data_IF_979917941997
#
_entry.id   IF_979917941997
#
_cell.length_a   1.000
_cell.length_b   1.000
_cell.length_c   1.000
_cell.angle_alpha   90.00
_cell.angle_beta   90.00
_cell.angle_gamma   90.00
#
_symmetry.space_group_name_H-M   'P 1'
#
loop_
_entity.id
_entity.type
_entity.pdbx_description
1 polymer ?
#
# COMPACT_ATOMS: atom_id res chain seq x y z
N UNK A 1 -1.15 -20.01 19.67
CA UNK A 1 -0.96 -20.28 18.26
C UNK A 1 -1.46 -19.14 17.19
N UNK A 2 -0.94 -18.36 15.91
CA UNK A 2 -1.57 -17.64 15.67
C UNK A 2 -2.72 -17.54 15.15
N UNK A 3 -3.30 -16.20 14.95
CA UNK A 3 -4.78 -16.64 14.54
C UNK A 3 -4.40 -15.74 13.45
N UNK A 4 -4.15 -16.46 11.99
CA UNK A 4 -4.54 -16.18 10.77
C UNK A 4 -5.40 -16.40 10.19
N UNK A 5 -6.11 -15.07 9.31
CA UNK A 5 -6.96 -14.73 8.50
C UNK A 5 -6.87 -14.09 7.22
N UNK A 6 -7.20 -15.08 6.49
CA UNK A 6 -7.17 -14.85 4.91
C UNK A 6 -8.41 -13.99 4.81
N UNK A 7 -8.35 -13.19 3.67
CA UNK A 7 -9.26 -12.19 3.52
C UNK A 7 -8.97 -12.03 1.83
N UNK A 8 -10.01 -11.87 1.32
CA UNK A 8 -10.61 -11.07 -0.11
C UNK A 8 -10.67 -9.92 0.16
N UNK A 9 -10.47 -9.12 -0.19
CA UNK A 9 -10.32 -7.06 -0.12
C UNK A 9 -9.49 -6.39 -0.48
N UNK A 10 -9.70 -4.97 0.52
CA UNK A 10 -8.70 -4.36 0.24
C UNK A 10 -7.99 -4.07 1.38
N UNK A 11 -6.80 -4.20 1.67
CA UNK A 11 -6.03 -4.21 3.00
C UNK A 11 -6.05 -2.85 3.71
N UNK A 12 -6.37 -2.00 3.02
CA UNK A 12 -6.47 -0.57 3.74
C UNK A 12 -7.86 -0.59 5.03
N UNK A 13 -8.65 -1.52 4.13
CA UNK A 13 -9.53 -1.85 5.45
C UNK A 13 -9.60 -2.31 6.44
N UNK A 14 -7.95 -3.08 6.50
CA UNK A 14 -7.47 -3.37 8.19
C UNK A 14 -7.96 -2.64 9.08
N UNK A 15 -7.83 -3.23 10.26
CA UNK A 15 -8.01 -2.65 12.14
C UNK A 15 -6.45 -3.26 12.42
N UNK A 16 -6.03 -3.73 11.83
CA UNK A 16 -4.70 -4.36 12.12
C UNK A 16 -3.23 -3.12 12.84
N UNK A 17 -2.52 -3.19 13.85
CA UNK A 17 -1.72 -2.02 14.39
C UNK A 17 -0.46 -1.84 13.19
N UNK A 18 -0.46 -2.74 12.42
CA UNK A 18 0.67 -2.42 10.77
C UNK A 18 0.59 -3.44 9.76
N UNK A 19 0.37 -2.58 8.87
CA UNK A 19 0.29 -2.62 7.67
C UNK A 19 1.43 -3.05 6.69
N UNK A 20 1.63 -4.05 5.84
CA UNK A 20 3.12 -4.37 5.25
C UNK A 20 2.80 -3.81 3.69
N UNK A 21 3.30 -3.09 3.53
CA UNK A 21 4.34 -2.86 2.06
C UNK A 21 5.26 -3.34 1.41
N UNK A 22 4.73 -3.95 0.29
CA UNK A 22 5.95 -4.40 -0.55
C UNK A 22 6.95 -3.90 -1.54
N UNK A 23 7.90 -3.81 -0.66
CA UNK A 23 9.20 -2.52 -1.66
C UNK A 23 10.54 -3.44 -2.39
N UNK A 24 10.86 -2.69 -3.07
CA UNK A 24 12.37 -3.40 -3.93
C UNK A 24 13.24 -2.52 -2.97
N UNK A 25 14.53 -2.68 -3.28
CA UNK A 25 16.02 -2.33 -2.75
C UNK A 25 16.83 -0.86 -3.53
N UNK A 26 15.50 -0.36 -4.46
CA UNK A 26 16.25 0.41 -5.38
C UNK A 26 15.37 1.93 -5.20
N UNK A 27 14.86 2.25 -4.07
CA UNK A 27 13.87 3.32 -3.60
C UNK A 27 12.58 3.50 -5.11
N UNK A 28 11.97 2.65 -5.59
CA UNK A 28 11.03 2.46 -6.12
C UNK A 28 9.82 2.51 -6.20
N UNK A 29 8.56 3.04 -5.79
CA UNK A 29 7.49 2.82 -5.58
C UNK A 29 6.54 3.72 -6.61
N UNK A 30 6.61 2.83 -7.57
CA UNK A 30 5.83 3.01 -9.23
C UNK A 30 4.62 2.45 -9.35
N UNK A 31 3.65 1.17 -8.99
CA UNK A 31 2.74 0.40 -8.87
C UNK A 31 2.42 -0.17 -8.13
N UNK A 32 1.19 -0.95 -7.79
CA UNK A 32 0.35 -1.82 -6.96
C UNK A 32 0.58 -0.68 -5.79
N UNK A 33 0.69 -1.74 -4.56
CA UNK A 33 0.71 -1.20 -3.27
C UNK A 33 1.36 -0.44 -2.92
N UNK A 34 2.60 -0.62 -3.28
CA UNK A 34 3.74 0.39 -2.73
C UNK A 34 3.82 1.52 -3.22
N UNK A 35 3.07 2.00 -4.79
CA UNK A 35 2.38 3.08 -4.59
C UNK A 35 1.45 3.80 -4.58
N UNK A 36 0.51 3.17 -3.97
CA UNK A 36 -0.57 3.47 -2.71
C UNK A 36 0.22 4.04 -1.00
N UNK A 37 0.85 3.78 -0.84
CA UNK A 37 1.56 3.74 0.11
C UNK A 37 2.77 5.08 -0.13
N UNK A 38 3.17 5.17 -0.91
CA UNK A 38 3.81 6.34 -1.02
C UNK A 38 3.06 7.58 -1.46
N UNK A 39 1.67 7.17 -1.88
CA UNK A 39 0.78 8.82 -1.94
C UNK A 39 0.28 9.11 -0.52
N UNK A 40 0.02 7.33 0.12
CA UNK A 40 -0.46 7.81 1.83
C UNK A 40 0.21 8.73 2.44
N UNK A 41 2.00 7.91 2.36
CA UNK A 41 2.99 8.22 3.26
C UNK A 41 3.97 9.20 2.62
N UNK A 42 4.03 10.39 2.13
CA UNK A 42 5.16 11.08 1.27
C UNK A 42 6.35 11.02 2.03
N UNK A 43 6.45 11.45 3.21
CA UNK A 43 7.78 11.28 4.24
C UNK A 43 8.41 9.95 4.14
N UNK A 44 7.24 9.10 4.17
CA UNK A 44 7.57 7.41 4.55
C UNK A 44 8.43 7.36 2.94
N UNK A 45 7.99 8.16 2.07
CA UNK A 45 8.98 7.28 0.66
C UNK A 45 10.13 7.63 0.56
N UNK A 46 10.32 8.93 0.95
CA UNK A 46 11.37 10.05 0.98
C UNK A 46 12.47 9.12 2.00
N UNK A 47 11.93 9.11 3.10
CA UNK A 47 13.23 8.33 4.33
C UNK A 47 13.33 6.74 3.46
N UNK A 48 12.46 6.22 2.84
CA UNK A 48 12.97 5.04 2.12
C UNK A 48 13.98 5.27 1.18
N UNK A 49 13.78 6.09 0.19
CA UNK A 49 14.89 6.53 -0.83
C UNK A 49 16.25 6.77 -0.59
N UNK A 50 16.22 7.53 0.65
CA UNK A 50 17.30 7.83 1.73
C UNK A 50 18.06 6.48 2.12
N UNK A 51 17.36 5.62 2.66
CA UNK A 51 17.71 3.94 2.99
C UNK A 51 18.24 3.59 1.69
N UNK A 52 17.66 3.56 0.64
CA UNK A 52 18.14 2.64 -0.52
C UNK A 52 19.30 3.16 -1.03
N UNK A 53 19.36 4.50 -0.86
CA UNK A 53 20.34 5.43 -1.62
C UNK A 53 21.78 4.50 -0.82
N UNK A 54 21.76 4.67 0.59
CA UNK A 54 22.53 4.13 1.56
C UNK A 54 22.54 2.77 2.09
N UNK A 55 22.39 2.18 1.14
CA UNK A 55 22.01 0.45 1.04
C UNK A 55 21.61 -0.35 2.25
N UNK A 56 21.01 0.79 3.14
CA UNK A 56 20.13 0.20 4.65
C UNK A 56 18.95 -0.71 4.12
N UNK A 57 18.21 -0.57 2.73
CA UNK A 57 17.40 -1.52 2.46
C UNK A 57 18.24 -2.76 1.50
N UNK A 58 17.83 -3.80 2.24
CA UNK A 58 18.06 -5.14 1.68
C UNK A 58 17.07 -6.47 1.85
N UNK A 59 17.26 -7.26 0.43
CA UNK A 59 16.21 -8.53 1.26
C UNK A 59 16.68 -9.16 2.73
N UNK A 60 15.38 -9.12 2.95
CA UNK A 60 15.60 -9.67 4.63
C UNK A 60 16.05 -8.36 5.84
N UNK A 61 16.01 -7.26 5.17
CA UNK A 61 16.31 -6.08 6.02
C UNK A 61 14.77 -5.98 6.27
N UNK A 62 13.71 -5.81 7.27
CA UNK A 62 12.63 -4.88 7.15
C UNK A 62 12.38 -3.67 8.31
N UNK A 63 11.91 -2.90 7.84
CA UNK A 63 12.13 -1.30 7.88
C UNK A 63 10.76 -0.71 8.77
N UNK A 64 10.56 -0.45 9.50
CA UNK A 64 9.13 -0.02 10.20
C UNK A 64 8.92 1.25 10.81
N UNK A 65 8.32 1.87 9.94
CA UNK A 65 7.93 3.11 9.79
C UNK A 65 6.62 3.14 10.90
N UNK A 66 6.58 4.54 11.53
CA UNK A 66 5.82 4.89 12.36
C UNK A 66 5.28 6.98 12.61
N UNK A 67 3.96 6.51 11.68
CA UNK A 67 4.15 8.01 11.11
C UNK A 67 3.38 8.63 12.59
N UNK A 68 3.90 9.72 12.81
CA UNK A 68 3.20 10.54 13.83
C UNK A 68 1.69 10.91 14.15
N UNK A 69 0.89 10.64 12.60
CA UNK A 69 -0.45 11.32 12.50
C UNK A 69 -1.18 10.04 12.20
N UNK A 70 -0.51 8.75 12.50
CA UNK A 70 -1.11 7.40 11.90
C UNK A 70 -1.28 6.60 12.89
N UNK A 71 -2.48 6.48 13.46
CA UNK A 71 -2.61 4.62 14.37
C UNK A 71 -1.99 3.63 13.81
N UNK A 72 -2.02 3.35 12.50
CA UNK A 72 -0.88 2.61 11.76
C UNK A 72 0.34 2.64 11.51
N UNK A 73 1.02 1.58 12.03
CA UNK A 73 2.61 1.30 11.41
C UNK A 73 2.42 0.48 9.83
N UNK A 74 3.96 1.12 9.19
CA UNK A 74 3.97 0.86 7.72
C UNK A 74 5.15 -0.62 7.70
N UNK A 75 5.28 -1.52 7.97
CA UNK A 75 6.08 -2.50 7.70
C UNK A 75 6.56 -2.84 6.20
N UNK A 76 7.71 -1.90 6.07
CA UNK A 76 8.36 -2.02 4.47
C UNK A 76 9.09 -3.47 4.29
N UNK A 77 8.91 -3.97 3.74
CA UNK A 77 8.74 -5.33 3.49
C UNK A 77 9.47 -5.88 1.94
N UNK A 78 11.05 -6.02 1.80
CA UNK A 78 11.72 -6.38 0.58
C UNK A 78 10.84 -7.32 -0.29
N UNK A 79 10.53 -7.37 -1.05
CA UNK A 79 10.34 -8.67 -1.81
C UNK A 79 10.94 -8.36 -3.65
N UNK A 80 11.19 -8.17 -3.89
CA UNK A 80 12.46 -7.47 -4.79
C UNK A 80 13.52 -6.99 -4.80
N UNK A 81 14.76 -7.41 -5.19
CA UNK A 81 15.73 -6.53 -5.22
C UNK A 81 15.87 -4.99 -5.95
N UNK A 82 15.48 -4.75 -6.97
CA UNK A 82 15.10 -3.99 -8.31
C UNK A 82 14.01 -4.28 -8.74
N UNK A 83 13.06 -3.18 -9.28
CA UNK A 83 11.78 -3.22 -9.67
C UNK A 83 11.73 -4.01 -10.60
N UNK A 84 12.37 -3.68 -11.57
CA UNK A 84 12.36 -4.58 -12.81
C UNK A 84 12.15 -5.97 -13.22
N UNK A 85 12.85 -6.75 -11.63
CA UNK A 85 12.65 -7.71 -12.10
C UNK A 85 11.88 -8.57 -11.03
N UNK A 86 11.63 -9.78 -11.43
CA UNK A 86 10.67 -10.74 -10.63
C UNK A 86 11.05 -10.95 -9.08
N UNK A 87 9.92 -11.14 -8.09
CA UNK A 87 10.46 -11.70 -7.07
C UNK A 87 10.44 -13.00 -7.05
N UNK A 88 11.54 -13.34 -5.66
CA UNK A 88 12.08 -14.96 -5.65
C UNK A 88 11.39 -15.23 -4.78
N UNK A 89 11.33 -16.42 -4.21
CA UNK A 89 10.39 -17.48 -2.88
C UNK A 89 11.66 -16.93 -1.86
N UNK A 90 13.13 -17.34 -1.98
CA UNK A 90 14.41 -17.14 -1.08
C UNK A 90 14.12 -15.46 -0.96
N UNK A 91 13.61 -14.47 -1.20
CA UNK A 91 13.44 -12.92 -0.69
C UNK A 91 11.87 -12.72 0.31
N UNK A 92 11.08 -13.96 -0.16
CA UNK A 92 9.61 -13.60 0.87
C UNK A 92 10.50 -14.33 2.08
N UNK A 93 11.23 -15.89 2.27
CA UNK A 93 11.83 -16.26 3.08
C UNK A 93 12.51 -15.61 4.09
N UNK A 94 13.62 -15.01 2.88
CA UNK A 94 14.49 -14.43 4.40
C UNK A 94 13.79 -12.87 5.06
N UNK A 95 12.81 -12.53 4.63
CA UNK A 95 11.81 -11.34 4.94
C UNK A 95 10.91 -11.92 6.31
N UNK A 96 10.22 -13.50 6.10
CA UNK A 96 9.81 -13.54 6.54
C UNK A 96 9.92 -14.39 8.06
N UNK A 97 10.90 -14.79 7.79
CA UNK A 97 12.23 -15.47 9.46
C UNK A 97 12.27 -14.40 9.87
N UNK A 98 12.97 -13.02 9.06
CA UNK A 98 13.67 -11.65 9.58
C UNK A 98 12.42 -11.47 10.59
N UNK A 99 10.87 -11.13 10.20
CA UNK A 99 9.84 -10.83 10.79
C UNK A 99 9.29 -11.59 12.25
N UNK A 100 9.38 -13.16 11.87
CA UNK A 100 9.42 -14.14 12.98
C UNK A 100 10.26 -13.74 14.32
N UNK A 101 11.59 -13.66 13.46
CA UNK A 101 13.01 -13.33 14.84
C UNK A 101 12.19 -12.05 15.42
N UNK A 102 11.91 -10.45 15.29
CA UNK A 102 12.44 -9.76 15.27
C UNK A 102 10.52 -8.87 15.77
N UNK A 103 9.36 -9.51 15.14
CA UNK A 103 8.08 -8.63 15.52
C UNK A 103 7.66 -8.08 17.13
N UNK A 104 8.21 -9.04 18.02
CA UNK A 104 8.25 -8.81 19.93
C UNK A 104 8.77 -7.54 19.88
N UNK A 105 9.97 -7.49 19.38
CA UNK A 105 10.82 -6.67 20.02
C UNK A 105 10.46 -5.27 19.02
N UNK A 106 9.89 -5.19 18.13
CA UNK A 106 9.20 -3.77 17.11
C UNK A 106 8.45 -3.36 17.94
N UNK A 107 7.70 -4.11 19.00
CA UNK A 107 6.29 -3.96 20.00
C UNK A 107 4.88 -3.89 18.45
N UNK A 108 5.02 -5.02 17.69
CA UNK A 108 4.23 -5.30 16.86
C UNK A 108 3.03 -6.22 17.48
N UNK A 109 2.04 -6.15 17.45
CA UNK A 109 0.40 -6.70 17.89
C UNK A 109 -0.60 -7.32 17.31
N UNK A 110 -0.40 -6.31 16.64
CA UNK A 110 -1.40 -6.94 15.08
C UNK A 110 -0.88 -6.57 13.47
N UNK A 111 -0.78 -7.94 12.78
CA UNK A 111 -0.41 -6.68 11.36
C UNK A 111 -1.11 -7.62 9.95
N UNK A 112 -1.47 -6.84 9.01
CA UNK A 112 -1.95 -7.37 7.83
C UNK A 112 -0.70 -7.19 6.57
N UNK A 113 -0.61 -8.51 5.93
CA UNK A 113 0.49 -8.88 4.80
C UNK A 113 -0.79 -8.50 3.51
N UNK A 114 -0.17 -8.24 2.76
CA UNK A 114 -1.07 -8.76 1.14
C UNK A 114 -0.29 -9.98 0.90
N UNK A 115 -0.65 -10.59 0.07
CA UNK A 115 -0.25 -11.83 -0.76
C UNK A 115 1.18 -11.76 -1.47
N UNK A 116 2.27 -11.70 -0.56
CA UNK A 116 3.56 -11.40 -0.90
C UNK A 116 4.09 -11.87 -2.19
N UNK A 117 4.33 -10.91 -3.72
CA UNK A 117 5.16 -10.97 -4.34
C UNK A 117 4.25 -11.65 -5.49
N UNK A 118 3.21 -11.67 -5.30
CA UNK A 118 2.46 -12.88 -6.95
C UNK A 118 1.95 -11.84 -7.46
N UNK A 119 1.15 -10.35 -7.20
CA UNK A 119 1.27 -9.89 -8.60
C UNK A 119 2.04 -9.10 -9.57
N UNK A 120 2.68 -8.40 -9.12
CA UNK A 120 3.53 -7.32 -9.63
C UNK A 120 4.69 -8.42 -9.68
N UNK A 121 5.32 -9.17 -8.15
CA UNK A 121 6.38 -10.35 -8.55
C UNK A 121 6.49 -11.50 -9.32
N UNK A 122 5.17 -11.52 -9.77
CA UNK A 122 5.32 -12.75 -11.08
C UNK A 122 5.27 -14.47 -9.95
N UNK A 123 5.10 -14.62 -8.60
CA UNK A 123 5.07 -15.57 -7.73
C UNK A 123 3.99 -16.24 -7.70
N UNK A 124 3.79 -18.01 -8.01
CA UNK A 124 2.41 -18.29 -7.74
C UNK A 124 1.98 -18.48 -6.50
N UNK A 125 0.71 -18.28 -6.52
CA UNK A 125 0.03 -17.82 -5.31
C UNK A 125 -0.68 -18.67 -4.08
N UNK A 126 -0.78 -20.20 -4.94
CA UNK A 126 -0.61 -21.20 -3.59
C UNK A 126 0.77 -21.26 -2.77
N UNK A 127 2.09 -21.45 -3.99
CA UNK A 127 2.80 -21.25 -3.18
C UNK A 127 3.24 -20.27 -1.83
N UNK A 128 3.12 -19.28 -2.38
CA UNK A 128 3.19 -18.23 -1.24
C UNK A 128 2.36 -18.54 0.17
N UNK A 129 0.97 -18.61 -0.39
CA UNK A 129 0.39 -19.04 1.10
C UNK A 129 0.84 -20.22 1.75
N UNK A 130 1.37 -20.81 1.22
CA UNK A 130 2.09 -22.36 1.64
C UNK A 130 3.13 -21.66 2.96
N UNK A 131 3.69 -20.73 2.14
CA UNK A 131 4.88 -20.37 2.78
C UNK A 131 4.62 -19.24 3.87
N UNK A 132 3.98 -18.33 3.70
CA UNK A 132 3.52 -17.52 4.46
C UNK A 132 2.65 -18.26 5.69
N UNK A 133 1.84 -18.96 5.89
CA UNK A 133 1.21 -20.23 6.83
C UNK A 133 2.21 -20.73 7.30
N UNK A 134 3.86 -21.02 6.61
CA UNK A 134 4.41 -22.06 7.38
C UNK A 134 5.30 -21.19 8.10
N UNK A 135 6.05 -20.25 7.77
CA UNK A 135 6.69 -18.69 8.84
C UNK A 135 5.77 -18.43 9.96
N UNK A 136 4.19 -17.77 9.41
CA UNK A 136 3.13 -16.60 10.57
C UNK A 136 2.58 -17.56 11.30
N UNK A 137 2.57 -18.79 10.97
CA UNK A 137 1.99 -19.74 11.95
C UNK A 137 2.89 -19.73 14.00
N UNK A 138 4.16 -19.71 13.02
CA UNK A 138 5.22 -19.19 14.54
C UNK A 138 4.92 -18.01 15.50
N UNK A 139 4.07 -16.99 14.64
CA UNK A 139 3.52 -15.98 15.85
C UNK A 139 2.48 -16.14 16.50
N UNK A 140 2.27 -15.43 17.78
CA UNK A 140 1.39 -15.37 18.69
C UNK A 140 0.75 -13.85 18.95
N UNK A 141 0.30 -13.24 17.63
CA UNK A 141 -0.27 -12.17 17.18
C UNK A 141 -1.40 -12.43 16.11
N UNK A 142 -2.53 -11.84 15.87
CA UNK A 142 -3.39 -11.68 14.92
C UNK A 142 -2.81 -11.38 13.72
N UNK A 143 -3.18 -11.82 12.89
CA UNK A 143 -2.14 -11.97 11.62
C UNK A 143 -3.78 -11.80 10.24
N UNK A 144 -3.39 -10.64 9.50
CA UNK A 144 -4.52 -10.91 8.20
C UNK A 144 -4.12 -11.39 7.17
N UNK A 145 -4.32 -11.66 6.16
CA UNK A 145 -3.76 -11.79 4.68
C UNK A 145 -4.58 -11.79 3.50
N UNK A 146 -4.13 -10.68 3.09
CA UNK A 146 -5.35 -9.89 1.94
C UNK A 146 -4.65 -10.29 0.61
N UNK A 147 -5.72 -11.12 0.03
CA UNK A 147 -6.01 -11.31 -1.46
C UNK A 147 -6.58 -10.12 -1.82
N UNK A 148 -5.83 -9.19 -2.89
CA UNK A 148 -6.33 -8.36 -3.08
C UNK A 148 -7.87 -7.97 -4.33
N UNK A 149 -8.60 -7.08 -3.80
CA UNK A 149 -9.75 -7.46 -4.82
C UNK A 149 -10.22 -6.38 -5.66
N UNK A 150 -10.23 -5.85 -6.91
CA UNK A 150 -10.26 -4.16 -7.18
C UNK A 150 -11.78 -3.96 -7.37
N UNK A 151 -12.50 -5.05 -7.05
CA UNK A 151 -13.83 -4.26 -6.64
C UNK A 151 -14.10 -3.91 -5.56
N UNK A 152 -13.28 -4.26 -4.34
CA UNK A 152 -13.36 -3.83 -2.71
C UNK A 152 -13.22 -2.65 -2.81
N UNK A 153 -14.38 -1.95 -1.92
CA UNK A 153 -13.80 -0.54 -1.86
C UNK A 153 -12.68 -0.73 -0.15
N UNK A 154 -11.79 1.00 -0.02
CA UNK A 154 -10.81 1.66 0.97
C UNK A 154 -11.73 2.55 1.64
N UNK A 155 -10.37 2.64 2.55
CA UNK A 155 -10.73 3.04 3.56
C UNK A 155 -10.94 5.00 3.80
N UNK A 156 -10.37 5.78 2.26
CA UNK A 156 -10.57 6.85 1.97
C UNK A 156 -11.36 7.13 0.83
N UNK A 157 -11.92 6.27 -0.05
CA UNK A 157 -12.19 6.50 -1.25
C UNK A 157 -13.63 7.56 -1.22
N UNK A 158 -14.80 7.17 -0.36
CA UNK A 158 -16.18 7.45 -0.23
C UNK A 158 -15.84 8.96 0.68
N UNK A 159 -15.16 9.31 1.18
CA UNK A 159 -14.34 10.46 2.21
C UNK A 159 -14.29 11.54 0.84
N UNK A 160 -12.82 11.21 -0.38
CA UNK A 160 -12.89 11.52 -1.03
C UNK A 160 -13.84 12.11 -2.35
N UNK A 161 -14.43 11.02 -2.55
CA UNK A 161 -16.03 11.39 -3.76
C UNK A 161 -16.70 12.59 -2.92
N UNK A 162 -16.96 12.54 -1.38
CA UNK A 162 -17.75 13.14 -0.89
C UNK A 162 -16.84 14.92 -1.24
N UNK A 163 -15.49 14.49 -0.44
CA UNK A 163 -15.22 16.21 -0.80
C UNK A 163 -14.78 16.62 -2.49
N UNK A 164 -14.39 16.01 -3.41
CA UNK A 164 -14.26 16.10 -4.36
C UNK A 164 -16.02 16.47 -5.06
N UNK A 165 -17.27 16.26 -4.61
CA UNK A 165 -18.35 16.52 -5.18
C UNK A 165 -18.95 17.77 -4.79
N UNK A 166 -18.39 18.51 -3.61
CA UNK A 166 -18.25 19.27 -2.53
C UNK A 166 -18.14 20.44 -3.49
N UNK A 167 -16.52 20.14 -4.52
CA UNK A 167 -15.67 21.69 -4.83
C UNK A 167 -16.66 21.97 -6.16
N UNK A 168 -17.48 23.53 -6.27
CA UNK A 168 -17.74 23.55 -7.73
C UNK A 168 -16.86 23.58 -8.48
N UNK A 169 -17.75 22.75 -9.20
CA UNK A 169 -17.33 22.24 -10.96
C UNK A 169 -16.47 22.99 -11.42
N UNK A 170 -16.70 24.62 -11.45
CA UNK A 170 -15.47 25.23 -12.05
C UNK A 170 -14.37 25.92 -11.45
N UNK A 171 -14.63 25.37 -10.22
CA UNK A 171 -13.03 25.38 -8.97
C UNK A 171 -12.44 24.59 -8.84
N UNK A 172 -12.58 23.14 -9.48
CA UNK A 172 -12.12 21.77 -9.05
C UNK A 172 -10.62 21.91 -9.87
N UNK A 173 -10.46 21.97 -10.79
CA UNK A 173 -9.37 22.41 -11.39
C UNK A 173 -8.11 23.50 -10.48
N UNK A 174 -8.63 24.42 -10.01
CA UNK A 174 -7.79 25.27 -9.00
C UNK A 174 -7.66 24.96 -7.84
N UNK A 175 -8.53 24.68 -7.19
CA UNK A 175 -8.80 24.40 -5.66
C UNK A 175 -7.49 23.04 -5.47
N UNK A 176 -7.71 21.76 -6.45
CA UNK A 176 -7.00 20.48 -6.91
C UNK A 176 -5.94 20.54 -6.95
N UNK A 177 -5.21 21.80 -7.97
CA UNK A 177 -3.97 21.94 -8.58
C UNK A 177 -3.76 20.98 -9.40
N UNK A 178 -5.26 20.08 -10.23
CA UNK A 178 -4.82 19.14 -11.11
C UNK A 178 -4.37 19.83 -12.52
N UNK A 179 -3.49 19.61 -12.98
CA UNK A 179 -2.96 20.43 -14.28
C UNK A 179 -4.26 21.05 -15.54
N UNK A 180 -4.71 19.95 -15.70
CA UNK A 180 -5.96 20.04 -16.83
C UNK A 180 -7.50 19.76 -17.04
N UNK A 181 -8.12 20.35 -17.23
CA UNK A 181 -9.37 20.39 -17.21
C UNK A 181 -10.14 18.91 -17.69
N UNK A 182 -9.18 18.18 -18.73
CA UNK A 182 -9.52 16.65 -19.00
C UNK A 182 -9.02 15.58 -17.85
N UNK A 183 -8.34 15.87 -17.18
CA UNK A 183 -7.36 15.19 -16.10
C UNK A 183 -9.15 15.41 -15.24
N UNK A 184 -9.59 16.53 -15.01
CA UNK A 184 -10.57 16.82 -13.75
C UNK A 184 -12.29 16.17 -14.68
N UNK A 185 -12.20 16.14 -15.28
CA UNK A 185 -13.00 15.51 -16.45
C UNK A 185 -13.63 14.24 -15.92
N UNK A 186 -11.71 13.87 -16.65
CA UNK A 186 -11.63 11.99 -16.30
C UNK A 186 -11.92 11.49 -14.95
N UNK A 187 -11.46 11.96 -13.70
CA UNK A 187 -11.81 12.08 -12.14
C UNK A 187 -13.56 12.03 -12.13
N UNK A 188 -13.91 13.28 -12.58
CA UNK A 188 -14.99 13.12 -12.27
C UNK A 188 -16.16 12.27 -12.99
N UNK A 189 -15.81 12.02 -14.09
CA UNK A 189 -16.71 10.72 -14.96
C UNK A 189 -16.31 9.09 -14.20
N UNK A 190 -14.81 8.89 -13.71
CA UNK A 190 -14.50 7.82 -13.14
C UNK A 190 -15.34 7.83 -11.63
N UNK A 191 -15.66 8.45 -10.88
CA UNK A 191 -16.06 8.57 -9.40
C UNK A 191 -17.30 8.56 -9.64
N UNK A 192 -18.12 9.07 -10.67
CA UNK A 192 -19.58 9.16 -10.83
C UNK A 192 -20.23 8.53 -11.63
N UNK A 193 -19.30 7.71 -12.63
CA UNK A 193 -20.24 6.79 -13.92
C UNK A 193 -18.89 5.45 -14.10
N UNK A 194 -18.23 5.48 -12.97
CA UNK A 194 -17.04 4.77 -13.36
C UNK A 194 -16.98 3.24 -12.76
N UNK A 195 -18.04 3.19 -11.91
CA UNK A 195 -18.19 2.29 -11.34
C UNK A 195 -16.87 1.84 -10.07
N UNK A 196 -15.96 3.07 -10.00
CA UNK A 196 -15.02 2.76 -9.08
C UNK A 196 -15.54 2.95 -7.42
N UNK A 197 -14.47 1.90 -6.67
CA UNK A 197 -14.92 1.97 -5.16
C UNK A 197 -13.35 2.34 -4.04
N UNK A 198 -12.94 2.49 -5.11
CA UNK A 198 -11.10 2.55 -4.10
C UNK A 198 -10.45 3.84 -4.63
N UNK A 199 -9.72 4.41 -3.86
CA UNK A 199 -8.71 4.95 -4.44
C UNK A 199 -7.55 3.95 -5.14
N UNK A 200 -7.26 3.09 -4.81
CA UNK A 200 -6.86 1.93 -5.80
C UNK A 200 -6.84 1.58 -7.02
N UNK A 201 -8.19 1.30 -7.16
CA UNK A 201 -9.33 1.59 -8.32
C UNK A 201 -9.19 2.44 -9.62
N UNK A 202 -9.02 3.94 -8.74
CA UNK A 202 -8.87 5.15 -9.55
C UNK A 202 -7.46 5.55 -10.18
N UNK A 203 -6.32 4.98 -9.09
CA UNK A 203 -4.86 5.26 -9.26
C UNK A 203 -4.92 4.20 -11.04
N UNK A 204 -5.42 3.19 -11.05
CA UNK A 204 -5.50 2.38 -12.47
C UNK A 204 -6.45 2.81 -13.45
N UNK A 205 -7.21 3.78 -13.22
CA UNK A 205 -8.07 4.45 -14.40
C UNK A 205 -7.41 4.98 -15.36
N UNK A 206 -7.95 4.77 -16.65
CA UNK A 206 -7.06 5.28 -18.11
C UNK A 206 -7.16 6.43 -18.30
N UNK A 207 -6.32 7.64 -18.06
CA UNK A 207 -6.31 8.83 -17.84
C UNK A 207 -5.68 9.01 -16.94
N UNK A 208 -5.57 8.64 -15.90
CA UNK A 208 -5.21 9.21 -14.63
C UNK A 208 -3.79 8.49 -14.29
N UNK A 209 -2.88 9.63 -14.26
CA UNK A 209 -1.84 9.50 -13.70
C UNK A 209 -1.16 9.51 -12.81
N UNK A 210 -0.14 9.63 -11.72
CA UNK A 210 0.56 9.54 -10.33
C UNK A 210 0.42 11.25 -9.98
N UNK A 211 1.18 11.88 -10.92
CA UNK A 211 0.95 13.45 -10.66
C UNK A 211 -0.78 13.61 -10.26
N UNK A 212 -1.58 13.17 -10.93
CA UNK A 212 -2.95 13.53 -10.76
C UNK A 212 -3.60 13.39 -9.46
N UNK A 213 -2.95 11.47 -9.23
CA UNK A 213 -3.31 11.39 -8.15
C UNK A 213 -2.71 11.54 -6.66
N UNK A 214 -1.14 12.12 -6.88
CA UNK A 214 -1.22 12.96 -6.05
C UNK A 214 -2.02 14.15 -4.98
N UNK A 215 -2.39 15.21 -6.11
CA UNK A 215 -3.51 15.84 -6.19
C UNK A 215 -4.92 15.47 -5.56
N UNK A 216 -5.46 14.09 -5.54
CA UNK A 216 -6.21 13.20 -4.84
C UNK A 216 -6.36 13.08 -3.90
N UNK A 217 -4.89 12.29 -3.54
CA UNK A 217 -4.83 12.30 -2.18
C UNK A 217 -4.40 13.11 -1.07
N UNK A 218 -3.76 14.11 -1.59
CA UNK A 218 -3.95 15.87 -1.04
C UNK A 218 -5.77 16.17 -0.48
N UNK A 219 -6.16 16.32 -0.97
CA UNK A 219 -7.75 16.62 -1.08
C UNK A 219 -8.39 15.41 -0.05
N UNK A 220 -7.84 14.32 0.35
CA UNK A 220 -8.59 13.24 1.47
C UNK A 220 -7.65 13.79 2.66
N UNK A 221 -6.22 13.56 2.53
CA UNK A 221 -5.27 13.81 3.51
C UNK A 221 -5.28 14.90 4.19
N UNK A 222 -4.92 15.84 3.43
CA UNK A 222 -5.23 17.53 3.86
C UNK A 222 -5.89 18.02 5.85
N UNK A 223 -6.86 17.37 5.71
CA UNK A 223 -7.89 17.66 6.79
C UNK A 223 -8.03 16.97 7.98
N UNK A 224 -6.63 16.30 7.98
CA UNK A 224 -6.27 15.61 9.15
C UNK A 224 -5.20 16.33 10.36
N UNK A 225 -5.61 17.71 10.47
CA UNK A 225 -4.96 18.42 11.11
C UNK A 225 -6.27 19.31 12.12
#
# INVERSE_FOLDING_TARGET
MANITFLKGNIFNTKMQTIVNTINCVGVMGKGIALVFKLRYPEMFDKYQELCKSKMIGIGKLWLYKASESPQWVLNFPTKFHWKYPSKIQYLEAGLQKFVDTYKDKGITSIAFPMLGTHNGGLDKQEVKNLMDHYLSKCDIPIEIYDYDPNAPDDLYEEFKLKWNQIPKKDLRFLTGIRTQKQVDTIDFAINFGGIKSMTALIEYPGIGIATMQCCFQIVLSNSK
#
